data_IF_195220087869
#
_entry.id   IF_195220087869
#
_cell.length_a   1.000
_cell.length_b   1.000
_cell.length_c   1.000
_cell.angle_alpha   90.00
_cell.angle_beta   90.00
_cell.angle_gamma   90.00
#
_symmetry.space_group_name_H-M   'P 1'
#
loop_
_entity.id
_entity.type
_entity.pdbx_description
1 polymer ?
#
# COMPACT_ATOMS: atom_id res chain seq x y z
N UNK A 1 -15.31 -36.89 -41.49
CA UNK A 1 -14.14 -35.93 -40.89
C UNK A 1 -14.87 -34.92 -39.74
N UNK A 2 -14.86 -35.00 -39.10
CA UNK A 2 -14.86 -33.44 -38.27
C UNK A 2 -14.38 -33.51 -36.58
N UNK A 3 -13.28 -32.79 -36.82
CA UNK A 3 -12.53 -32.46 -35.75
C UNK A 3 -13.04 -31.31 -35.13
N UNK A 4 -14.47 -30.87 -34.35
CA UNK A 4 -14.65 -29.87 -33.21
C UNK A 4 -13.49 -29.18 -32.50
N UNK A 5 -13.07 -28.25 -33.00
CA UNK A 5 -11.64 -27.65 -32.10
C UNK A 5 -12.36 -26.67 -31.02
N UNK A 6 -12.47 -27.24 -29.91
CA UNK A 6 -13.04 -26.41 -28.86
C UNK A 6 -12.19 -25.28 -28.41
N UNK A 7 -12.42 -24.39 -28.38
CA UNK A 7 -11.57 -23.20 -28.19
C UNK A 7 -12.09 -22.69 -26.81
N UNK A 8 -11.04 -23.47 -25.56
CA UNK A 8 -11.49 -22.77 -24.28
C UNK A 8 -10.71 -21.43 -24.74
N UNK A 9 -12.00 -20.06 -24.45
CA UNK A 9 -11.88 -19.14 -23.84
C UNK A 9 -11.28 -18.76 -22.58
N UNK A 10 -10.06 -19.16 -22.15
CA UNK A 10 -9.17 -18.93 -20.80
C UNK A 10 -9.66 -17.05 -20.22
N UNK A 11 -11.25 -17.12 -19.61
CA UNK A 11 -11.22 -15.85 -19.10
C UNK A 11 -9.83 -15.63 -17.98
N UNK A 12 -9.36 -14.75 -18.20
CA UNK A 12 -8.27 -13.92 -17.64
C UNK A 12 -9.25 -13.21 -16.10
N UNK A 13 -9.40 -13.85 -15.17
CA UNK A 13 -9.96 -13.36 -13.76
C UNK A 13 -8.64 -12.60 -13.34
N UNK A 14 -8.63 -11.03 -13.77
CA UNK A 14 -7.76 -9.89 -12.77
C UNK A 14 -7.83 -10.67 -11.38
N UNK A 15 -7.05 -11.30 -10.55
CA UNK A 15 -7.16 -11.26 -9.25
C UNK A 15 -6.23 -10.14 -8.36
N UNK A 16 -7.02 -9.45 -8.28
CA UNK A 16 -7.47 -8.32 -7.53
C UNK A 16 -6.42 -8.08 -5.89
N UNK A 17 -5.81 -7.48 -5.06
CA UNK A 17 -5.52 -7.40 -4.20
C UNK A 17 -6.49 -6.35 -3.50
N UNK A 18 -6.47 -6.45 -2.03
CA UNK A 18 -6.77 -5.14 -1.13
C UNK A 18 -6.55 -4.96 -0.31
N UNK A 19 -5.94 -3.96 0.22
CA UNK A 19 -5.32 -2.84 1.19
C UNK A 19 -6.68 -3.14 2.18
N UNK A 20 -6.18 -4.11 3.03
CA UNK A 20 -7.69 -3.75 4.52
C UNK A 20 -6.93 -2.93 5.22
N UNK A 21 -5.39 -3.07 6.08
CA UNK A 21 -4.84 -2.17 6.79
C UNK A 21 -3.68 -1.48 6.14
N UNK A 22 -3.45 -0.20 6.19
CA UNK A 22 -3.99 1.33 7.00
C UNK A 22 -5.11 1.65 5.47
N UNK A 23 -6.04 2.14 6.22
CA UNK A 23 -7.22 2.61 5.03
C UNK A 23 -6.87 3.83 3.98
N UNK A 24 -6.60 2.75 3.07
CA UNK A 24 -6.77 3.76 1.72
C UNK A 24 -7.53 4.65 0.99
N UNK A 25 -7.15 5.33 0.40
CA UNK A 25 -7.31 6.91 -0.21
C UNK A 25 -8.95 6.19 -1.29
N UNK A 26 -8.68 4.90 -1.83
CA UNK A 26 -9.58 4.60 -2.25
C UNK A 26 -9.07 2.93 -2.95
N UNK A 27 -10.39 2.28 -3.35
CA UNK A 27 -10.34 0.99 -4.42
C UNK A 27 -11.40 0.91 -5.71
N UNK A 28 -10.64 1.16 -6.80
CA UNK A 28 -11.55 0.52 -7.95
C UNK A 28 -10.47 -0.33 -8.57
N UNK A 29 -11.51 -1.84 -8.51
CA UNK A 29 -10.97 -2.79 -8.86
C UNK A 29 -10.71 -2.79 -10.25
N UNK A 30 -11.51 -1.72 -11.22
CA UNK A 30 -11.29 -1.72 -12.68
C UNK A 30 -10.00 -1.04 -13.08
N UNK A 31 -9.55 -0.25 -12.07
CA UNK A 31 -8.62 0.82 -12.41
C UNK A 31 -7.25 0.59 -11.75
N UNK A 32 -7.08 -0.55 -10.79
CA UNK A 32 -6.31 -0.70 -9.85
C UNK A 32 -4.69 -1.04 -10.49
N UNK A 33 -4.76 -0.84 -11.42
CA UNK A 33 -3.35 -1.18 -12.28
C UNK A 33 -3.08 0.27 -12.87
N UNK A 34 -3.79 1.28 -12.65
CA UNK A 34 -3.66 2.80 -13.32
C UNK A 34 -2.57 3.40 -12.36
N UNK A 35 -1.64 3.63 -12.74
CA UNK A 35 -0.15 4.21 -11.42
C UNK A 35 -0.40 5.27 -11.64
N UNK A 36 -0.45 6.15 -10.54
CA UNK A 36 0.08 5.61 -9.51
C UNK A 36 -0.60 4.94 -7.57
N UNK A 37 -2.08 5.22 -8.44
CA UNK A 37 -3.13 5.72 -7.19
C UNK A 37 -4.04 4.09 -7.23
N UNK A 38 -4.39 3.59 -8.61
CA UNK A 38 -5.34 2.30 -8.61
C UNK A 38 -6.75 3.04 -8.99
N UNK A 39 -6.75 3.85 -9.52
CA UNK A 39 -7.62 5.20 -9.71
C UNK A 39 -7.92 5.86 -8.54
N UNK A 40 -7.55 5.61 -7.34
CA UNK A 40 -7.68 6.54 -6.36
C UNK A 40 -7.53 7.79 -6.02
N UNK A 41 -8.15 8.88 -6.10
CA UNK A 41 -7.68 10.32 -6.29
C UNK A 41 -6.65 10.69 -4.70
N UNK A 42 -5.77 11.06 -5.29
CA UNK A 42 -5.01 11.85 -3.73
C UNK A 42 -5.48 12.28 -3.22
N UNK A 43 -5.69 12.23 -1.44
CA UNK A 43 -6.04 13.45 -0.57
C UNK A 43 -5.45 13.55 0.25
N UNK A 44 -5.21 14.47 0.58
CA UNK A 44 -3.87 14.37 2.17
C UNK A 44 -5.24 15.41 3.27
N UNK A 45 -6.53 15.17 3.46
CA UNK A 45 -7.23 15.65 4.42
C UNK A 45 -7.90 14.54 4.83
N UNK A 46 -7.84 12.80 3.86
CA UNK A 46 -8.04 11.55 3.93
C UNK A 46 -7.21 11.17 4.60
N UNK A 47 -6.59 11.49 5.55
CA UNK A 47 -5.46 10.23 5.98
C UNK A 47 -5.43 9.46 7.11
N UNK A 48 -5.18 8.22 7.31
CA UNK A 48 -5.02 7.21 7.89
C UNK A 48 -3.95 7.49 9.50
N UNK A 49 -3.99 7.28 10.23
CA UNK A 49 -3.59 6.87 11.63
C UNK A 49 -2.14 5.77 11.34
N UNK A 50 -0.81 5.93 11.02
CA UNK A 50 0.12 5.43 10.79
C UNK A 50 1.27 5.66 11.56
N UNK A 51 1.79 4.39 12.33
CA UNK A 51 3.06 4.95 12.60
C UNK A 51 4.47 4.71 11.59
N UNK A 52 5.37 5.89 11.45
CA UNK A 52 6.23 6.21 10.55
C UNK A 52 7.68 5.10 11.15
N UNK A 53 7.40 5.18 12.44
CA UNK A 53 8.74 4.00 13.24
C UNK A 53 8.68 2.30 13.16
N UNK A 54 7.41 1.92 12.57
CA UNK A 54 6.88 0.90 12.29
C UNK A 54 5.55 1.03 12.61
N UNK A 55 4.64 0.36 11.50
CA UNK A 55 3.30 -0.01 11.30
C UNK A 55 3.03 -1.62 10.73
N UNK A 56 1.88 -1.89 10.78
CA UNK A 56 1.36 -3.09 10.04
C UNK A 56 0.50 -2.55 8.19
N UNK A 57 1.07 -3.03 7.66
CA UNK A 57 0.56 -2.92 6.49
C UNK A 57 -0.26 -4.63 6.52
N UNK A 58 -1.38 -4.92 5.73
CA UNK A 58 -2.51 -5.72 6.15
C UNK A 58 -2.91 -5.54 4.91
N UNK A 59 -3.08 -7.08 3.81
CA UNK A 59 -3.57 -7.08 2.42
C UNK A 59 -4.25 -8.37 2.35
N UNK A 60 -5.26 -8.85 1.40
CA UNK A 60 -5.45 -9.96 1.32
C UNK A 60 -5.10 -9.74 -0.47
N UNK A 61 -4.49 -10.86 -1.00
CA UNK A 61 -4.37 -11.34 -2.49
C UNK A 61 -5.17 -12.51 -2.81
N UNK A 62 -5.66 -12.47 -4.30
CA UNK A 62 -6.86 -13.20 -4.88
C UNK A 62 -5.46 -13.96 -6.33
N UNK A 63 -4.16 -13.60 -5.88
CA UNK A 63 -3.00 -14.45 -6.21
C UNK A 63 -2.80 -15.45 -5.81
N UNK A 64 -2.22 -16.77 -6.23
CA UNK A 64 -1.67 -17.93 -5.35
C UNK A 64 -0.08 -17.52 -5.33
N UNK A 65 0.80 -16.75 -5.98
CA UNK A 65 1.92 -15.97 -5.63
C UNK A 65 1.94 -14.54 -6.21
N UNK A 66 2.56 -13.67 -5.55
CA UNK A 66 2.68 -12.00 -5.63
C UNK A 66 3.89 -11.69 -4.90
N UNK A 67 4.23 -10.56 -5.84
CA UNK A 67 5.68 -9.56 -4.58
C UNK A 67 5.27 -8.57 -4.47
N UNK A 68 5.24 -7.96 -3.43
CA UNK A 68 4.64 -6.76 -2.69
C UNK A 68 5.86 -5.88 -2.60
N UNK A 69 5.27 -5.01 -3.14
CA UNK A 69 6.56 -3.86 -3.20
C UNK A 69 5.69 -2.79 -2.63
N UNK A 70 6.56 -2.23 -0.78
CA UNK A 70 6.12 -1.05 -0.23
C UNK A 70 7.03 -0.01 -0.31
N UNK A 71 6.58 1.36 -0.34
CA UNK A 71 6.94 2.46 -0.73
C UNK A 71 6.71 3.56 -0.41
N UNK A 72 7.38 4.78 -0.04
CA UNK A 72 6.93 6.07 0.34
C UNK A 72 7.41 7.33 -0.71
N UNK A 73 6.90 8.20 -0.47
CA UNK A 73 6.97 9.65 -1.59
C UNK A 73 6.54 10.72 -0.97
N UNK A 74 7.32 11.57 -0.60
CA UNK A 74 6.81 13.07 -0.14
C UNK A 74 6.00 13.94 -1.92
N UNK A 75 5.90 13.13 -2.43
CA UNK A 75 5.92 13.70 -4.09
C UNK A 75 4.53 13.97 -3.96
N UNK A 76 3.76 15.04 -3.57
CA UNK A 76 2.27 14.91 -3.49
C UNK A 76 1.19 14.28 -4.59
N UNK A 77 2.06 14.17 -5.94
CA UNK A 77 1.37 13.61 -7.18
C UNK A 77 1.72 12.05 -7.30
N UNK A 78 2.60 11.68 -6.20
CA UNK A 78 2.72 10.24 -6.41
C UNK A 78 4.10 10.31 -7.51
N UNK A 79 4.17 11.04 -8.48
CA UNK A 79 5.31 10.72 -10.00
C UNK A 79 6.50 10.43 -10.09
N UNK A 80 6.97 10.88 -8.55
CA UNK A 80 8.66 10.82 -8.38
C UNK A 80 9.21 10.72 -6.76
N UNK A 81 10.28 10.10 -6.77
CA UNK A 81 11.08 10.04 -5.07
C UNK A 81 10.38 8.97 -4.45
N UNK A 82 10.42 8.45 -5.06
CA UNK A 82 9.98 6.84 -4.12
C UNK A 82 10.86 6.70 -3.49
N UNK A 83 10.91 6.11 -2.50
CA UNK A 83 11.78 5.44 -1.14
C UNK A 83 11.05 3.97 -1.05
N UNK A 84 11.99 3.04 -1.20
CA UNK A 84 11.53 1.86 -1.42
C UNK A 84 11.59 1.39 0.73
N UNK A 85 10.74 0.77 0.76
CA UNK A 85 10.98 0.11 2.57
C UNK A 85 10.86 -0.92 2.12
N UNK A 86 10.02 -1.81 1.91
CA UNK A 86 10.11 -3.31 1.99
C UNK A 86 9.94 -3.83 0.78
N UNK A 87 10.77 -5.50 0.09
CA UNK A 87 10.01 -6.07 -0.85
C UNK A 87 9.60 -7.45 -0.25
N UNK A 88 8.24 -8.14 -0.63
CA UNK A 88 8.20 -9.60 0.13
C UNK A 88 7.66 -9.98 -0.97
N UNK A 89 7.83 -11.92 -1.16
CA UNK A 89 7.14 -12.62 -1.82
C UNK A 89 6.40 -13.32 -1.01
N UNK A 90 5.26 -13.49 -1.38
CA UNK A 90 4.16 -14.29 -0.73
C UNK A 90 3.48 -15.20 -1.75
N UNK A 91 3.45 -15.76 -0.71
CA UNK A 91 2.54 -17.90 -1.55
C UNK A 91 1.41 -17.60 -0.75
N UNK A 92 0.18 -18.53 -1.79
CA UNK A 92 -0.70 -18.49 -1.39
C UNK A 92 -2.25 -17.56 -1.37
N UNK A 93 -3.31 -17.96 -1.38
CA UNK A 93 -4.33 -16.62 -1.37
C UNK A 93 -4.77 -16.31 0.15
N UNK A 94 -5.19 -14.74 -0.08
CA UNK A 94 -5.81 -14.85 1.24
C UNK A 94 -4.97 -13.54 2.06
N UNK A 95 -5.25 -13.64 3.17
CA UNK A 95 -4.74 -12.30 3.98
C UNK A 95 -3.45 -12.42 4.51
N UNK A 96 -2.50 -11.26 4.23
CA UNK A 96 -0.87 -11.43 4.26
C UNK A 96 -0.60 -10.05 5.26
N UNK A 97 0.08 -10.43 5.51
CA UNK A 97 0.55 -8.75 6.97
C UNK A 97 2.16 -9.07 6.57
N UNK A 98 2.44 -7.61 6.19
CA UNK A 98 3.74 -6.73 6.42
C UNK A 98 3.66 -6.00 7.77
N UNK A 99 4.56 -7.04 9.08
CA UNK A 99 4.24 -6.82 10.58
C UNK A 99 4.67 -5.06 11.25
N UNK A 100 5.57 -4.55 10.34
CA UNK A 100 6.69 -3.83 11.06
C UNK A 100 7.44 -3.15 9.82
N UNK A 101 6.71 -2.27 8.93
CA UNK A 101 7.00 -0.97 8.33
C UNK A 101 7.49 0.35 8.64
N UNK A 102 8.79 0.39 8.65
CA UNK A 102 9.28 1.86 9.21
C UNK A 102 9.41 2.49 7.52
N UNK A 103 9.28 3.79 8.01
CA UNK A 103 9.69 5.16 6.98
C UNK A 103 10.98 6.02 7.47
N UNK A 104 11.98 6.24 6.90
CA UNK A 104 13.05 6.71 7.06
C UNK A 104 12.10 8.41 8.01
N UNK A 105 12.92 8.78 9.16
CA UNK A 105 12.20 9.83 9.46
C UNK A 105 12.44 10.62 9.26
N UNK A 106 14.17 11.06 8.77
CA UNK A 106 14.50 12.29 7.83
C UNK A 106 14.08 12.70 6.69
N UNK A 107 13.29 12.35 5.84
CA UNK A 107 12.58 12.60 4.71
C UNK A 107 11.67 12.56 4.93
N UNK A 108 10.49 12.42 6.01
CA UNK A 108 9.39 12.74 6.00
C UNK A 108 9.03 13.65 6.99
N UNK A 109 9.68 14.69 8.10
CA UNK A 109 9.55 15.25 8.95
C UNK A 109 9.10 16.82 8.32
N UNK A 110 7.76 16.43 8.97
CA UNK A 110 6.94 17.72 8.58
C UNK A 110 6.41 17.54 7.12
N UNK A 111 6.15 16.74 6.64
CA UNK A 111 5.83 16.75 5.15
C UNK A 111 4.97 15.50 5.18
N UNK A 112 3.89 16.02 4.36
CA UNK A 112 3.07 15.00 4.15
C UNK A 112 3.27 14.23 2.56
N UNK A 113 3.08 12.98 2.59
CA UNK A 113 3.48 12.10 1.63
C UNK A 113 2.16 11.29 1.31
N UNK A 114 2.50 9.86 0.34
CA UNK A 114 2.12 8.86 0.07
C UNK A 114 2.80 8.26 0.30
N UNK A 115 2.33 6.81 1.32
CA UNK A 115 2.65 5.42 0.89
C UNK A 115 1.96 4.35 -0.17
N UNK A 116 2.93 3.73 -0.70
CA UNK A 116 1.87 2.75 -1.84
C UNK A 116 2.10 1.29 -1.52
N UNK A 117 1.52 0.47 -1.67
CA UNK A 117 1.65 -0.83 -1.87
C UNK A 117 1.08 -1.32 -2.91
N UNK A 118 2.44 -2.32 -3.71
CA UNK A 118 2.25 -2.53 -4.98
C UNK A 118 2.25 -3.77 -5.33
N UNK A 119 1.46 -4.46 -5.77
CA UNK A 119 1.32 -6.27 -6.14
C UNK A 119 2.04 -5.89 -7.88
N UNK A 120 3.37 -6.99 -7.35
CA UNK A 120 3.17 -7.88 -9.15
C UNK A 120 2.84 -9.48 -8.92
N UNK A 121 1.98 -9.37 -9.80
CA UNK A 121 1.21 -10.96 -9.97
C UNK A 121 1.10 -11.43 -11.42
N UNK A 122 0.58 -12.49 -11.63
CA UNK A 122 0.42 -12.83 -13.02
C UNK A 122 -0.14 -12.17 -14.16
N UNK A 123 -1.23 -11.55 -13.43
CA UNK A 123 -2.14 -10.41 -14.14
C UNK A 123 -1.68 -9.16 -14.47
N UNK A 124 -0.21 -8.77 -13.84
CA UNK A 124 0.48 -7.21 -13.51
C UNK A 124 0.50 -6.71 -12.63
N UNK A 125 0.42 -5.68 -12.25
CA UNK A 125 1.24 -4.53 -11.28
C UNK A 125 -0.34 -4.02 -10.85
N UNK A 126 -0.48 -4.32 -9.77
CA UNK A 126 -1.87 -3.48 -8.84
C UNK A 126 -0.99 -2.19 -8.40
N UNK A 127 -1.77 -1.40 -7.51
CA UNK A 127 -1.32 -0.11 -7.03
C UNK A 127 -2.63 0.59 -6.13
N UNK A 128 -2.27 0.37 -4.66
CA UNK A 128 -3.32 1.13 -3.66
C UNK A 128 -2.30 1.94 -2.88
N UNK A 129 -2.85 3.12 -2.25
CA UNK A 129 -2.22 4.01 -1.92
C UNK A 129 -3.05 4.69 -0.46
N UNK A 130 -2.20 5.14 0.59
CA UNK A 130 -2.64 5.60 1.75
C UNK A 130 -2.30 7.14 2.26
N UNK A 131 -2.50 7.93 2.54
CA UNK A 131 -1.65 8.88 3.58
C UNK A 131 -1.57 8.65 4.68
N UNK A 132 -0.86 8.92 5.50
CA UNK A 132 -0.32 8.55 6.54
C UNK A 132 -0.42 9.65 7.34
N UNK A 133 -1.07 10.09 8.56
CA UNK A 133 -1.55 10.97 9.67
C UNK A 133 -0.08 10.38 10.30
N UNK A 134 0.77 10.66 10.55
CA UNK A 134 2.21 10.87 11.63
C UNK A 134 1.34 10.48 13.09
N UNK A 135 1.64 9.72 14.07
CA UNK A 135 1.20 9.78 14.94
C UNK A 135 2.92 9.51 15.84
N UNK A 136 2.87 10.97 16.40
CA UNK A 136 3.82 11.16 17.18
C UNK A 136 3.14 10.79 18.52
N UNK A 137 3.70 10.06 19.49
CA UNK A 137 3.60 9.30 20.35
C UNK A 137 3.82 10.42 21.06
N UNK A 138 3.66 11.35 21.53
CA UNK A 138 3.77 12.65 22.51
C UNK A 138 4.13 11.60 24.12
N UNK A 139 5.45 10.82 24.18
CA UNK A 139 5.87 10.35 25.43
C UNK A 139 5.35 11.70 25.99
N UNK A 140 4.90 11.54 27.44
CA UNK A 140 4.94 12.77 28.20
C UNK A 140 5.96 12.37 29.24
N UNK A 141 6.95 13.69 28.25
CA UNK A 141 8.28 13.82 28.91
C UNK A 141 7.68 15.79 29.37
N UNK A 142 7.11 16.11 29.43
CA UNK A 142 7.03 17.51 29.74
C UNK A 142 5.44 17.66 30.58
N UNK A 143 5.95 17.27 32.09
CA UNK A 143 5.62 17.85 33.40
C UNK A 143 7.19 17.92 34.07
N UNK A 144 7.93 18.70 33.64
CA UNK A 144 8.55 19.37 34.87
C UNK A 144 7.79 20.18 35.52
N UNK A 145 7.10 19.51 37.05
CA UNK A 145 6.99 20.76 37.77
C UNK A 145 7.88 21.35 38.37
N UNK A 146 8.57 22.37 38.22
CA UNK A 146 9.08 23.41 38.73
C UNK A 146 8.04 24.04 40.32
N UNK A 147 8.58 23.82 40.93
CA UNK A 147 7.81 24.02 42.52
C UNK A 147 8.52 23.84 43.42
N UNK A 148 9.13 25.22 43.98
CA UNK A 148 9.81 26.05 45.06
C UNK A 148 10.74 24.81 45.99
#
# INVERSE_FOLDING_TARGET
MQILTLLLLVSTTTAHFILNYPTTLGFNQNAEDDSPCGGATISFTNTTAFHLSGDAIAVTTLHPQSNFLYRATTDQIGTSNWTVLSLVAEYGLGAFCEPALSVPDSDWEGKMGLLQVVQNAEDGVHYQVFTPKKIIFFFMARIGVDET
#
